data_IF_380805165080
#
_entry.id   IF_380805165080
#
_cell.length_a   1.000
_cell.length_b   1.000
_cell.length_c   1.000
_cell.angle_alpha   90.00
_cell.angle_beta   90.00
_cell.angle_gamma   90.00
#
_symmetry.space_group_name_H-M   'P 1'
#
loop_
_entity.id
_entity.type
_entity.pdbx_description
1 polymer ?
#
# COMPACT_ATOMS: atom_id res chain seq x y z
N UNK A 1 -55.45 21.82 -3.71
CA UNK A 1 -54.95 20.55 -3.90
C UNK A 1 -53.76 20.72 -5.00
N UNK A 2 -53.21 21.56 -5.56
CA UNK A 2 -51.75 21.81 -6.50
C UNK A 2 -50.92 21.80 -6.10
N UNK A 3 -50.47 22.32 -4.89
CA UNK A 3 -49.13 22.42 -4.27
C UNK A 3 -48.72 21.21 -3.31
N UNK A 4 -49.45 20.45 -2.77
CA UNK A 4 -48.69 19.24 -2.54
C UNK A 4 -47.97 18.63 -2.94
N UNK A 5 -48.58 18.67 -4.52
CA UNK A 5 -47.52 17.59 -5.33
C UNK A 5 -46.16 18.14 -6.11
N UNK A 6 -45.52 19.48 -5.72
CA UNK A 6 -44.88 19.92 -6.03
C UNK A 6 -43.56 19.35 -5.12
N UNK A 7 -44.14 19.69 -3.89
CA UNK A 7 -43.04 19.55 -2.90
C UNK A 7 -42.35 17.88 -2.31
N UNK A 8 -43.31 17.23 -2.46
CA UNK A 8 -43.18 15.38 -2.50
C UNK A 8 -41.82 14.85 -3.87
N UNK A 9 -42.01 15.76 -4.94
CA UNK A 9 -41.36 15.79 -5.73
C UNK A 9 -39.96 16.28 -5.62
N UNK A 10 -39.65 17.62 -4.73
CA UNK A 10 -38.48 18.09 -4.56
C UNK A 10 -37.61 17.60 -2.98
N UNK A 11 -38.69 16.67 -2.46
CA UNK A 11 -37.80 16.02 -1.11
C UNK A 11 -37.73 14.55 -1.57
N UNK A 12 -37.60 13.88 -2.64
CA UNK A 12 -37.02 12.58 -3.24
C UNK A 12 -36.25 13.06 -3.79
N UNK A 13 -35.78 13.93 -4.74
CA UNK A 13 -34.47 14.40 -5.15
C UNK A 13 -33.33 14.76 -4.26
N UNK A 14 -33.61 14.90 -3.00
CA UNK A 14 -32.47 14.69 -2.13
C UNK A 14 -31.61 13.79 -1.51
N UNK A 15 -32.46 12.78 -1.40
CA UNK A 15 -31.41 11.67 -0.62
C UNK A 15 -30.74 10.76 -1.86
N UNK A 16 -30.50 10.99 -3.24
CA UNK A 16 -29.53 10.23 -3.84
C UNK A 16 -28.17 11.09 -3.90
N UNK A 17 -27.52 11.92 -2.80
CA UNK A 17 -25.80 11.49 -2.95
C UNK A 17 -25.18 10.12 -3.38
N UNK A 18 -25.06 9.67 -4.36
CA UNK A 18 -23.96 8.31 -4.04
C UNK A 18 -22.58 8.97 -3.41
N UNK A 19 -22.56 7.68 -1.58
CA UNK A 19 -21.69 8.26 -0.93
C UNK A 19 -20.12 7.19 -1.93
N UNK A 20 -19.57 8.16 -2.69
CA UNK A 20 -18.11 7.71 -2.95
C UNK A 20 -17.52 7.35 -1.99
N UNK A 21 -17.74 6.06 -1.72
CA UNK A 21 -16.84 5.33 -0.74
C UNK A 21 -15.40 5.62 -1.45
N UNK A 22 -14.50 6.55 -1.24
CA UNK A 22 -13.13 6.20 -1.93
C UNK A 22 -12.26 5.41 -1.07
N UNK A 23 -12.28 4.53 -1.38
CA UNK A 23 -11.54 3.12 -1.12
C UNK A 23 -9.84 3.97 -0.99
N UNK A 24 -9.95 4.39 -0.19
CA UNK A 24 -8.51 4.12 -0.02
C UNK A 24 -7.63 3.38 0.45
N UNK A 25 -6.46 3.12 0.37
CA UNK A 25 -5.50 1.54 0.60
C UNK A 25 -5.55 2.12 2.03
N UNK A 26 -5.31 0.90 2.32
CA UNK A 26 -4.98 0.70 3.94
C UNK A 26 -3.36 1.14 3.52
N UNK A 27 -2.98 1.87 5.10
CA UNK A 27 -1.98 2.66 5.21
C UNK A 27 -1.18 1.65 6.55
N UNK A 28 0.19 1.10 6.48
CA UNK A 28 0.98 0.62 7.70
C UNK A 28 0.76 1.49 8.56
N UNK A 29 0.41 0.93 10.08
CA UNK A 29 0.23 1.98 10.78
C UNK A 29 1.87 1.96 11.31
N UNK A 30 1.95 3.17 12.22
CA UNK A 30 2.81 3.82 12.73
C UNK A 30 2.84 4.59 14.04
N UNK A 31 3.48 4.87 14.90
CA UNK A 31 3.69 5.78 16.07
C UNK A 31 4.30 7.03 15.65
N UNK A 32 4.54 8.08 15.40
CA UNK A 32 5.36 9.48 15.73
C UNK A 32 5.80 9.69 17.25
N UNK A 33 7.31 8.93 16.90
CA UNK A 33 8.23 9.38 18.54
C UNK A 33 8.63 10.51 18.51
N UNK A 34 9.28 11.30 17.42
CA UNK A 34 9.27 12.59 17.07
C UNK A 34 9.18 13.32 16.04
N UNK A 35 9.15 14.13 15.34
CA UNK A 35 9.02 15.02 14.21
C UNK A 35 9.54 16.45 14.20
N UNK A 36 10.05 16.92 13.58
CA UNK A 36 10.31 18.37 13.42
C UNK A 36 10.42 18.59 11.57
N UNK A 37 10.46 19.93 10.87
CA UNK A 37 10.18 20.27 9.77
C UNK A 37 10.96 19.12 8.88
N UNK A 38 12.06 18.53 8.94
CA UNK A 38 12.72 17.82 8.48
C UNK A 38 12.42 16.44 7.98
N UNK A 39 12.29 15.97 9.17
CA UNK A 39 12.15 14.64 9.59
C UNK A 39 10.85 14.06 10.69
N UNK A 40 10.83 13.25 10.80
CA UNK A 40 9.83 12.01 11.23
C UNK A 40 10.81 10.74 11.71
N UNK A 41 11.10 10.79 13.23
CA UNK A 41 11.13 9.15 13.85
C UNK A 41 9.89 8.42 13.87
N UNK A 42 9.54 7.55 13.05
CA UNK A 42 8.33 6.01 13.52
C UNK A 42 8.84 5.03 13.56
N UNK A 43 7.69 4.58 14.67
CA UNK A 43 8.39 3.54 14.89
C UNK A 43 6.85 2.34 14.59
N UNK A 44 7.55 1.60 14.11
CA UNK A 44 6.31 0.68 13.26
C UNK A 44 7.04 -1.05 14.39
N UNK A 45 5.67 -2.04 14.03
CA UNK A 45 5.76 -3.39 14.59
C UNK A 45 5.79 -4.36 13.30
N UNK A 46 6.19 -5.32 13.73
CA UNK A 46 6.34 -6.09 12.73
C UNK A 46 4.97 -6.25 11.55
N UNK A 47 5.59 -6.39 10.28
CA UNK A 47 4.77 -6.20 9.73
C UNK A 47 4.99 -7.62 8.24
N UNK A 48 4.18 -7.97 7.50
CA UNK A 48 4.04 -9.25 6.63
C UNK A 48 4.07 -8.45 5.26
N UNK A 49 4.82 -8.55 4.54
CA UNK A 49 5.02 -8.33 3.11
C UNK A 49 5.64 -9.36 2.08
N UNK A 50 5.30 -8.97 0.72
CA UNK A 50 5.78 -9.68 -0.45
C UNK A 50 6.97 -9.07 -0.51
N UNK A 51 7.89 -10.06 -1.05
CA UNK A 51 8.87 -9.03 -1.87
C UNK A 51 9.49 -10.15 -2.85
N UNK A 52 10.29 -9.01 -3.89
CA UNK A 52 10.86 -9.91 -4.76
C UNK A 52 12.37 -8.72 -5.33
N UNK A 53 13.36 -9.26 -6.11
CA UNK A 53 14.30 -8.90 -6.24
C UNK A 53 14.80 -8.63 -7.74
N UNK A 54 15.62 -7.44 -8.56
CA UNK A 54 15.84 -8.07 -9.77
C UNK A 54 17.13 -7.01 -9.76
N UNK A 55 17.62 -6.75 -10.57
CA UNK A 55 18.69 -5.67 -11.80
C UNK A 55 17.81 -5.53 -12.71
N UNK A 56 16.49 -5.59 -12.99
CA UNK A 56 15.67 -4.38 -14.15
C UNK A 56 14.47 -4.37 -13.49
N UNK A 57 14.42 -3.20 -13.28
CA UNK A 57 13.52 -2.20 -13.01
C UNK A 57 12.16 -2.27 -12.76
N UNK A 58 11.60 -2.37 -13.93
CA UNK A 58 10.49 -2.82 -13.88
C UNK A 58 9.57 -3.82 -13.86
N UNK A 59 10.41 -5.12 -13.76
CA UNK A 59 10.01 -6.63 -13.48
C UNK A 59 9.26 -6.36 -12.60
N UNK A 60 9.97 -5.61 -11.14
CA UNK A 60 9.24 -5.97 -9.81
C UNK A 60 8.22 -5.92 -9.59
N UNK A 61 7.54 -4.64 -9.89
CA UNK A 61 6.31 -4.26 -9.49
C UNK A 61 5.28 -5.02 -10.21
N UNK A 62 5.39 -5.55 -11.48
CA UNK A 62 4.90 -6.45 -12.14
C UNK A 62 4.20 -7.94 -11.66
N UNK A 63 5.75 -8.39 -11.02
CA UNK A 63 5.59 -9.53 -9.83
C UNK A 63 4.40 -9.53 -9.15
N UNK A 64 4.80 -8.71 -8.27
CA UNK A 64 4.08 -8.10 -6.86
C UNK A 64 2.49 -7.92 -7.16
N UNK A 65 2.40 -7.30 -7.89
CA UNK A 65 0.67 -6.56 -8.62
C UNK A 65 0.19 -7.96 -8.81
N UNK A 66 0.90 -8.63 -9.85
CA UNK A 66 0.50 -10.64 -10.18
C UNK A 66 -0.40 -10.99 -8.95
N UNK A 67 0.92 -11.10 -7.66
CA UNK A 67 0.64 -12.05 -6.49
C UNK A 67 -0.57 -11.24 -6.09
N UNK A 68 -1.03 -10.15 -5.88
CA UNK A 68 -1.95 -9.37 -4.81
C UNK A 68 -2.98 -9.20 -6.21
N UNK A 69 -2.97 -9.55 -7.24
CA UNK A 69 -4.34 -9.70 -7.96
C UNK A 69 -4.62 -11.23 -8.09
N UNK A 70 -4.06 -11.99 -7.34
CA UNK A 70 -4.46 -13.16 -6.99
C UNK A 70 -3.43 -14.37 -8.19
N UNK A 71 -2.22 -14.07 -8.28
CA UNK A 71 -1.80 -15.62 -8.91
C UNK A 71 -0.76 -15.85 -7.54
N UNK A 72 -1.60 -16.39 -6.92
CA UNK A 72 -1.29 -17.33 -5.63
C UNK A 72 -2.11 -18.65 -4.83
N UNK A 73 -1.50 -19.14 -4.37
CA UNK A 73 -2.12 -20.45 -4.20
C UNK A 73 -3.39 -20.55 -3.79
N UNK A 74 -4.47 -19.42 -3.40
CA UNK A 74 -5.34 -19.63 -3.01
C UNK A 74 -6.29 -18.49 -4.31
N UNK A 75 -5.61 -18.06 -4.78
CA UNK A 75 -6.50 -17.16 -5.99
C UNK A 75 -7.09 -15.80 -5.41
N UNK A 76 -6.63 -15.40 -4.46
CA UNK A 76 -7.27 -14.76 -3.59
C UNK A 76 -6.61 -13.12 -3.65
N UNK A 77 -7.94 -12.25 -4.16
CA UNK A 77 -7.27 -10.53 -3.94
C UNK A 77 -7.08 -10.34 -3.43
N UNK A 78 -5.58 -9.70 -3.20
CA UNK A 78 -5.20 -8.91 -2.18
C UNK A 78 -5.31 -7.32 -2.24
N UNK A 79 -6.13 -6.55 -1.51
CA UNK A 79 -5.91 -5.12 -1.49
C UNK A 79 -4.12 -4.44 -1.55
N UNK A 80 -4.25 -3.57 -2.42
CA UNK A 80 -3.08 -2.68 -2.47
C UNK A 80 -2.82 -2.11 -0.63
N UNK A 81 -1.46 -2.30 -0.50
CA UNK A 81 -1.53 -0.95 0.77
C UNK A 81 -0.67 -0.07 0.53
N UNK A 82 0.05 1.30 0.85
CA UNK A 82 0.51 1.78 1.21
C UNK A 82 1.77 1.83 2.43
N UNK A 83 2.90 2.19 2.27
CA UNK A 83 3.85 2.34 1.38
C UNK A 83 4.41 1.20 0.18
N UNK A 84 4.70 1.55 -0.39
CA UNK A 84 5.82 0.45 -1.45
C UNK A 84 7.02 1.06 -1.07
N UNK A 85 7.81 0.04 -0.86
CA UNK A 85 8.92 -0.04 -0.23
C UNK A 85 9.60 -0.53 -1.31
N UNK A 86 10.75 0.08 -1.78
CA UNK A 86 12.12 -0.06 -2.73
C UNK A 86 13.73 0.02 -2.10
N UNK A 87 14.24 -0.62 -2.30
CA UNK A 87 15.72 -0.91 -1.36
C UNK A 87 16.81 -1.26 -2.85
N UNK A 88 17.46 -0.33 -2.75
CA UNK A 88 18.53 -0.84 -3.94
C UNK A 88 19.91 -1.19 -2.64
N UNK A 89 20.78 -2.34 -3.45
CA UNK A 89 21.95 -2.50 -2.94
C UNK A 89 22.55 -3.24 -3.79
N UNK A 90 23.66 -2.91 -4.15
CA UNK A 90 25.06 -3.81 -4.70
C UNK A 90 23.98 -3.52 -6.81
N UNK A 91 23.53 -2.81 -6.69
CA UNK A 91 22.57 -2.80 -8.24
C UNK A 91 21.67 -3.61 -8.42
N UNK A 92 21.11 -4.01 -7.24
CA UNK A 92 19.80 -4.92 -7.08
C UNK A 92 18.81 -4.57 -6.45
N UNK A 93 17.98 -4.35 -7.16
CA UNK A 93 16.11 -3.51 -6.46
C UNK A 93 15.57 -4.92 -5.85
N UNK A 94 15.57 -4.40 -4.21
CA UNK A 94 14.64 -5.49 -3.78
C UNK A 94 13.25 -4.13 -3.59
N UNK A 95 12.05 -4.85 -3.67
CA UNK A 95 10.29 -4.24 -3.93
C UNK A 95 9.85 -5.31 -2.97
N UNK A 96 8.67 -4.14 -1.84
CA UNK A 96 8.26 -5.12 -1.07
C UNK A 96 7.09 -4.61 -0.81
N UNK A 97 5.78 -5.00 -1.02
CA UNK A 97 4.76 -4.91 -0.77
C UNK A 97 3.87 -5.18 0.34
N UNK A 98 3.38 -4.18 1.65
CA UNK A 98 2.85 -4.97 2.24
C UNK A 98 1.85 -5.32 2.37
N UNK A 99 1.49 -6.34 3.47
CA UNK A 99 0.02 -6.76 3.01
C UNK A 99 -1.02 -6.18 4.11
N UNK A 100 -2.25 -6.16 4.46
CA UNK A 100 -3.31 -5.38 4.86
C UNK A 100 -3.15 -6.42 6.32
N UNK A 101 -3.50 -5.25 7.45
CA UNK A 101 -3.19 -5.75 8.30
C UNK A 101 -3.79 -7.56 8.87
N UNK A 102 -5.20 -7.61 8.13
CA UNK A 102 -5.65 -9.16 8.37
C UNK A 102 -4.79 -10.32 7.82
N UNK A 103 -4.14 -10.02 7.31
CA UNK A 103 -2.68 -11.34 6.98
C UNK A 103 -1.90 -11.42 8.32
N UNK A 104 -1.71 -12.49 8.55
CA UNK A 104 -0.19 -13.20 9.17
C UNK A 104 0.51 -14.14 8.32
N UNK A 105 1.52 -14.90 8.72
CA UNK A 105 2.35 -15.56 8.08
C UNK A 105 1.22 -17.12 7.67
N UNK A 106 0.55 -17.30 8.94
CA UNK A 106 0.10 -18.59 8.64
C UNK A 106 -1.33 -18.57 7.43
N UNK A 107 -1.81 -17.17 7.52
CA UNK A 107 -3.45 -16.88 6.82
C UNK A 107 -3.24 -16.22 5.61
N UNK A 108 -2.00 -15.74 5.07
CA UNK A 108 -1.68 -14.89 3.62
C UNK A 108 -1.01 -16.17 2.55
N UNK A 109 -1.50 -16.22 1.46
CA UNK A 109 -1.30 -17.76 0.53
C UNK A 109 -0.09 -17.53 0.13
N UNK A 110 0.34 -18.53 -0.26
CA UNK A 110 2.08 -18.36 -0.84
C UNK A 110 1.95 -18.06 -1.90
N UNK A 111 2.92 -17.23 -2.19
CA UNK A 111 3.47 -16.89 -3.73
C UNK A 111 3.59 -17.82 -4.78
N UNK A 112 2.75 -18.42 -5.75
CA UNK A 112 3.26 -19.17 -6.91
C UNK A 112 3.83 -19.16 -8.46
N UNK A 113 4.45 -17.53 -7.60
CA UNK A 113 5.35 -16.31 -8.59
C UNK A 113 6.75 -16.91 -8.71
N UNK A 114 7.44 -17.26 -9.35
CA UNK A 114 9.15 -17.61 -9.46
C UNK A 114 9.58 -15.79 -8.87
N UNK A 115 10.45 -16.44 -7.56
CA UNK A 115 11.22 -14.51 -7.42
C UNK A 115 10.18 -14.07 -6.12
N UNK A 116 9.08 -14.35 -6.09
CA UNK A 116 8.22 -13.47 -5.24
C UNK A 116 8.07 -14.90 -3.79
N UNK A 117 8.27 -14.28 -2.76
CA UNK A 117 8.57 -14.76 -1.58
C UNK A 117 7.74 -13.80 -0.30
N UNK A 118 6.79 -14.79 0.52
CA UNK A 118 6.69 -13.90 1.97
C UNK A 118 7.70 -13.47 2.99
N UNK A 119 7.93 -12.30 3.63
CA UNK A 119 8.97 -11.67 4.46
C UNK A 119 8.12 -11.20 5.57
N UNK A 120 8.59 -11.37 6.70
CA UNK A 120 8.47 -10.72 7.76
C UNK A 120 9.57 -9.22 8.29
N UNK A 121 9.04 -8.28 7.91
CA UNK A 121 9.93 -7.08 8.02
C UNK A 121 9.58 -6.64 9.69
N UNK A 122 10.46 -6.77 10.27
CA UNK A 122 10.60 -6.33 11.89
C UNK A 122 10.40 -5.00 12.10
N UNK A 123 10.12 -4.70 13.18
CA UNK A 123 9.66 -3.68 13.97
C UNK A 123 10.43 -2.77 14.04
N UNK A 124 10.87 -1.80 14.39
CA UNK A 124 11.23 -0.88 14.72
C UNK A 124 11.39 0.40 14.72
N UNK A 125 12.94 1.87 14.76
CA UNK A 125 12.62 2.93 14.33
C UNK A 125 13.05 3.28 12.87
N UNK A 126 12.26 4.29 12.80
CA UNK A 126 12.70 4.56 11.02
C UNK A 126 13.06 5.85 10.91
N UNK A 127 13.74 7.06 10.36
CA UNK A 127 14.28 7.86 10.25
C UNK A 127 13.27 8.18 8.63
N UNK A 128 12.37 8.87 8.51
CA UNK A 128 11.06 9.32 7.88
C UNK A 128 11.60 10.57 6.91
N UNK A 129 12.07 10.67 5.73
CA UNK A 129 12.04 12.20 4.95
C UNK A 129 11.17 12.27 4.03
N UNK A 130 9.99 13.48 3.94
CA UNK A 130 9.75 13.72 2.54
C UNK A 130 9.87 14.45 1.34
N UNK A 131 10.18 13.92 0.30
CA UNK A 131 10.57 15.39 -0.34
C UNK A 131 9.51 15.09 -1.54
N UNK A 132 9.63 15.91 -2.40
CA UNK A 132 8.71 15.97 -3.65
C UNK A 132 9.79 16.00 -5.15
N UNK A 133 8.74 15.48 -5.78
CA UNK A 133 9.69 15.16 -7.28
C UNK A 133 9.54 13.43 -7.48
N UNK A 134 9.61 14.06 -8.79
CA UNK A 134 10.33 12.16 -9.60
C UNK A 134 11.01 11.31 -8.52
N UNK A 135 10.67 10.16 -7.97
CA UNK A 135 11.98 8.94 -7.71
C UNK A 135 12.52 8.81 -8.77
N UNK A 136 13.89 9.74 -8.54
CA UNK A 136 15.10 9.64 -9.19
C UNK A 136 16.47 9.24 -8.98
N UNK A 137 17.58 8.46 -9.08
CA UNK A 137 18.61 8.51 -8.54
C UNK A 137 19.32 9.83 -8.17
N UNK A 138 18.85 10.74 -9.13
CA UNK A 138 19.32 11.94 -8.90
C UNK A 138 18.89 12.86 -7.73
N UNK A 139 17.66 12.03 -7.46
CA UNK A 139 17.23 12.53 -6.26
C UNK A 139 17.56 12.17 -5.13
N UNK A 140 18.29 11.17 -4.93
CA UNK A 140 18.42 9.98 -3.42
C UNK A 140 20.10 10.22 -3.17
N UNK A 141 20.10 10.93 -4.13
CA UNK A 141 22.30 11.26 -4.32
C UNK A 141 22.50 12.80 -3.76
N UNK A 142 22.22 13.04 -2.75
CA UNK A 142 22.79 14.41 -1.95
C UNK A 142 23.16 14.31 -0.85
#
# INVERSE_FOLDING_TARGET
MKIIKFYVLLFCTLFFFPYSLAMSNEEVSYEIVTKNEVYEIRKYSDRLAVETFSSVQNSNFRKLFKYISGRNEKNEKIKMTTPVTQIEKNGIMTMQFYLPSKFNKNSAPNPIIEDVKLVNIEGGYYAVLRYSGRASDKNFIK
#
